data_IF_919237180835
#
_entry.id   IF_919237180835
#
_cell.length_a   1.000
_cell.length_b   1.000
_cell.length_c   1.000
_cell.angle_alpha   90.00
_cell.angle_beta   90.00
_cell.angle_gamma   90.00
#
_symmetry.space_group_name_H-M   'P 1'
#
loop_
_entity.id
_entity.type
_entity.pdbx_description
1 polymer ?
#
# COMPACT_ATOMS: atom_id res chain seq x y z
N UNK A 1 -7.44 9.99 -15.35
CA UNK A 1 -8.55 10.31 -15.45
C UNK A 1 -8.81 10.51 -13.85
N UNK A 2 -10.38 10.94 -13.12
CA UNK A 2 -10.51 11.30 -12.12
C UNK A 2 -11.10 10.04 -11.74
N UNK A 3 -10.28 9.39 -10.01
CA UNK A 3 -10.91 8.00 -9.52
C UNK A 3 -11.69 8.53 -8.39
N UNK A 4 -12.91 7.85 -8.64
CA UNK A 4 -14.07 8.01 -6.96
C UNK A 4 -13.05 6.78 -6.19
N UNK A 5 -13.40 7.47 -5.18
CA UNK A 5 -13.84 6.38 -3.67
C UNK A 5 -14.34 5.25 -4.08
N UNK A 6 -15.18 5.26 -4.84
CA UNK A 6 -16.17 4.42 -4.53
C UNK A 6 -16.16 3.45 -5.59
N UNK A 7 -15.98 1.65 -5.94
CA UNK A 7 -16.18 0.65 -6.79
C UNK A 7 -17.18 1.44 -7.65
N UNK A 8 -17.05 2.09 -8.79
CA UNK A 8 -17.45 2.68 -9.71
C UNK A 8 -17.30 2.79 -11.09
N UNK A 9 -18.05 3.30 -12.50
CA UNK A 9 -17.32 3.03 -13.10
C UNK A 9 -16.16 4.22 -13.95
N UNK A 10 -15.27 4.59 -12.56
CA UNK A 10 -14.09 5.42 -13.07
C UNK A 10 -13.07 4.08 -12.63
N UNK A 11 -13.33 3.19 -11.82
CA UNK A 11 -12.24 2.30 -10.72
C UNK A 11 -12.39 1.32 -12.00
N UNK A 12 -13.67 0.48 -12.36
CA UNK A 12 -13.43 -0.02 -13.90
C UNK A 12 -12.77 0.43 -15.11
N UNK A 13 -12.75 1.69 -15.20
CA UNK A 13 -12.00 1.98 -16.59
C UNK A 13 -10.74 2.43 -15.95
N UNK A 14 -9.93 2.66 -14.56
CA UNK A 14 -8.94 2.57 -14.47
C UNK A 14 -8.29 0.65 -14.48
N UNK A 15 -8.89 0.34 -13.94
CA UNK A 15 -8.24 -1.38 -13.93
C UNK A 15 -8.56 -1.80 -15.55
N UNK A 16 -8.90 -1.26 -16.37
CA UNK A 16 -9.14 -1.62 -17.89
C UNK A 16 -7.65 -1.44 -18.36
N UNK A 17 -7.21 0.11 -17.80
CA UNK A 17 -5.73 0.92 -17.98
C UNK A 17 -4.84 0.37 -17.90
N UNK A 18 -4.66 -0.91 -16.49
CA UNK A 18 -3.56 -1.94 -15.98
C UNK A 18 -3.03 -2.81 -17.08
N UNK A 19 -2.21 -2.26 -17.68
CA UNK A 19 -1.76 -2.97 -18.82
C UNK A 19 0.08 -3.63 -19.00
N UNK A 20 0.41 -3.99 -19.75
CA UNK A 20 2.18 -4.53 -19.27
C UNK A 20 2.46 -3.23 -19.70
N UNK A 21 2.35 -2.76 -20.55
CA UNK A 21 3.26 -1.29 -20.45
C UNK A 21 3.17 -0.21 -19.71
N UNK A 22 2.13 0.02 -18.71
CA UNK A 22 1.59 0.73 -17.32
C UNK A 22 2.96 0.26 -16.37
N UNK A 23 3.19 1.28 -15.72
CA UNK A 23 3.85 1.39 -13.68
C UNK A 23 2.52 1.82 -13.52
N UNK A 24 2.17 1.18 -12.72
CA UNK A 24 1.28 1.59 -11.33
C UNK A 24 1.34 1.75 -10.31
N UNK A 25 1.42 2.49 -9.75
CA UNK A 25 1.77 3.26 -7.94
C UNK A 25 0.68 3.54 -7.62
N UNK A 26 0.92 2.63 -6.63
CA UNK A 26 -0.78 2.83 -5.26
C UNK A 26 0.08 2.70 -3.90
N UNK A 27 -0.81 3.77 -3.02
CA UNK A 27 -0.71 3.79 -2.04
C UNK A 27 -1.56 2.79 -1.35
N UNK A 28 -1.59 1.48 -0.81
CA UNK A 28 -2.71 0.85 -0.51
C UNK A 28 -3.73 1.31 0.61
N UNK A 29 -3.14 1.72 1.13
CA UNK A 29 -3.81 2.16 2.92
C UNK A 29 -5.07 3.34 1.91
N UNK A 30 -4.96 4.23 1.40
CA UNK A 30 -5.81 4.99 0.35
C UNK A 30 -5.97 6.74 1.14
N UNK A 31 -4.76 6.80 2.01
CA UNK A 31 -4.89 7.85 2.99
C UNK A 31 -3.68 8.34 3.88
N UNK A 32 -3.20 9.43 3.91
CA UNK A 32 -2.14 9.45 4.74
C UNK A 32 -2.17 9.65 6.21
N UNK A 33 -0.55 9.55 6.57
CA UNK A 33 -0.72 9.09 7.85
C UNK A 33 -0.80 11.11 8.78
N UNK A 34 -0.65 11.10 9.93
CA UNK A 34 -0.64 12.14 10.42
C UNK A 34 0.38 12.33 11.20
N UNK A 35 0.87 13.55 12.33
CA UNK A 35 1.98 13.65 12.53
C UNK A 35 2.14 12.13 13.89
N UNK A 36 2.15 11.85 13.81
CA UNK A 36 2.26 10.86 15.61
C UNK A 36 1.68 9.10 14.82
N UNK A 37 2.09 9.06 13.41
CA UNK A 37 2.17 7.75 12.34
C UNK A 37 0.90 7.11 12.20
N UNK A 38 -0.52 7.97 13.00
CA UNK A 38 -1.61 6.94 13.00
C UNK A 38 -2.42 8.01 11.97
N UNK A 39 -3.65 7.69 11.47
CA UNK A 39 -5.01 8.54 11.09
C UNK A 39 -5.62 9.61 11.77
N UNK A 40 -6.40 10.12 10.67
CA UNK A 40 -6.97 11.31 11.58
C UNK A 40 -7.97 10.84 12.83
N UNK A 41 -7.95 9.69 13.35
CA UNK A 41 -9.05 9.09 14.21
C UNK A 41 -8.03 8.76 15.18
N UNK A 42 -6.36 8.71 15.19
CA UNK A 42 -5.86 8.35 16.21
C UNK A 42 -5.27 6.91 15.54
N UNK A 43 -5.88 5.87 14.85
CA UNK A 43 -6.13 4.30 14.86
C UNK A 43 -4.70 3.97 14.13
N UNK A 44 -3.87 3.22 13.64
CA UNK A 44 -2.90 2.40 12.93
C UNK A 44 -3.93 2.49 11.43
N UNK A 45 -2.74 2.55 10.54
CA UNK A 45 -3.29 2.24 8.88
C UNK A 45 -3.82 0.85 8.65
N UNK A 46 -4.32 0.91 7.51
CA UNK A 46 -4.95 -0.46 7.29
C UNK A 46 -5.20 -0.55 5.94
N UNK A 47 -4.55 -1.82 5.37
CA UNK A 47 -4.64 -1.76 3.93
C UNK A 47 -6.46 -1.67 3.52
N UNK A 48 -6.02 -1.07 2.41
CA UNK A 48 -7.56 -1.19 1.74
C UNK A 48 -7.59 -2.25 0.71
N UNK A 49 -9.62 -2.93 0.40
CA UNK A 49 -9.72 -3.81 -0.74
C UNK A 49 -9.10 -3.39 -1.74
N UNK A 50 -9.09 -2.40 -2.31
CA UNK A 50 -9.14 -1.80 -3.83
C UNK A 50 -7.67 -1.97 -4.11
N UNK A 51 -6.65 -2.39 -3.77
CA UNK A 51 -5.17 -3.38 -4.26
C UNK A 51 -5.07 -4.27 -4.24
N UNK A 52 -6.01 -5.41 -3.99
CA UNK A 52 -6.09 -6.70 -4.46
C UNK A 52 -6.81 -6.72 -5.66
N UNK A 53 -7.71 -5.73 -6.03
CA UNK A 53 -8.42 -5.47 -7.14
C UNK A 53 -7.55 -5.31 -8.51
N UNK A 54 -6.60 -4.80 -8.31
CA UNK A 54 -5.69 -4.55 -8.89
C UNK A 54 -4.45 -5.66 -9.35
N UNK A 55 -4.19 -6.41 -8.43
CA UNK A 55 -3.23 -7.43 -7.78
C UNK A 55 -4.21 -8.79 -9.11
N UNK A 56 -5.92 -8.88 -9.00
CA UNK A 56 -6.52 -9.61 -9.32
C UNK A 56 -6.41 -9.66 -11.14
N UNK A 57 -6.12 -8.44 -11.20
CA UNK A 57 -5.90 -7.89 -12.94
C UNK A 57 -4.95 -8.32 -13.15
N UNK A 58 -4.04 -8.16 -12.86
CA UNK A 58 -2.35 -8.36 -13.61
C UNK A 58 -2.20 -9.54 -13.92
N UNK A 59 -2.24 -10.08 -15.05
CA UNK A 59 -1.87 -11.05 -16.07
C UNK A 59 -0.27 -11.76 -15.43
N UNK A 60 0.61 -11.11 -15.96
CA UNK A 60 1.78 -11.16 -15.81
C UNK A 60 2.68 -9.52 -15.26
N UNK A 61 4.30 -10.18 -14.38
CA UNK A 61 5.04 -8.62 -14.10
C UNK A 61 5.59 -8.77 -13.13
N UNK A 62 5.65 -7.62 -12.65
CA UNK A 62 6.52 -7.44 -10.91
C UNK A 62 5.91 -6.48 -10.23
N UNK A 63 5.51 -7.49 -9.03
CA UNK A 63 5.29 -6.08 -8.08
C UNK A 63 6.10 -5.62 -7.16
N UNK A 64 6.76 -4.57 -6.66
CA UNK A 64 8.02 -3.78 -5.83
C UNK A 64 7.19 -3.35 -4.95
N UNK A 65 7.28 -3.54 -3.93
CA UNK A 65 6.53 -3.66 -2.54
C UNK A 65 7.66 -2.29 -1.49
N UNK A 66 7.10 -1.46 -1.03
CA UNK A 66 8.41 -0.31 -0.90
C UNK A 66 7.37 0.30 0.67
N UNK A 67 7.82 -0.28 1.55
CA UNK A 67 8.02 -0.07 3.12
C UNK A 67 8.32 1.37 3.61
N UNK A 68 8.02 2.40 3.81
CA UNK A 68 7.82 3.75 3.97
C UNK A 68 7.98 3.86 5.20
N UNK A 69 9.52 4.23 6.41
CA UNK A 69 9.85 4.56 7.14
C UNK A 69 10.07 6.41 7.27
N UNK A 70 9.51 6.93 7.79
CA UNK A 70 9.22 8.52 8.25
C UNK A 70 8.62 9.25 7.03
N UNK A 71 8.35 9.07 6.18
CA UNK A 71 7.75 9.87 5.18
C UNK A 71 6.93 11.24 5.20
N UNK A 72 5.76 10.95 6.42
CA UNK A 72 5.03 11.64 7.41
C UNK A 72 5.87 12.33 8.20
N UNK A 73 7.14 12.68 8.27
CA UNK A 73 7.75 13.04 8.93
C UNK A 73 7.98 14.59 8.11
N UNK A 74 8.88 14.41 6.40
CA UNK A 74 8.37 15.22 5.11
C UNK A 74 7.57 16.26 5.44
N UNK A 75 6.01 15.53 5.27
CA UNK A 75 4.70 16.53 5.21
C UNK A 75 3.94 15.55 5.67
N UNK A 76 3.04 16.28 6.46
CA UNK A 76 1.79 15.64 6.82
C UNK A 76 0.61 16.20 6.08
N UNK A 77 -0.68 15.82 5.95
CA UNK A 77 -1.92 16.35 5.56
C UNK A 77 -2.35 17.90 6.46
N UNK A 78 -2.43 18.72 5.51
CA UNK A 78 -2.72 20.43 6.08
C UNK A 78 -0.81 20.87 5.95
N UNK A 79 -0.08 20.81 6.00
CA UNK A 79 0.79 20.79 5.70
C UNK A 79 1.38 22.14 4.87
N UNK A 80 1.56 22.99 4.71
CA UNK A 80 1.96 23.92 3.71
C UNK A 80 3.39 23.80 2.89
N UNK A 81 4.38 23.24 3.86
CA UNK A 81 5.90 23.18 3.04
C UNK A 81 6.28 22.21 3.87
N UNK A 82 6.57 21.02 2.86
CA UNK A 82 7.69 20.25 3.16
C UNK A 82 8.81 20.41 4.19
N UNK A 83 9.47 19.47 5.06
CA UNK A 83 10.27 19.80 5.47
C UNK A 83 11.77 18.88 5.13
N UNK A 84 12.38 19.89 4.49
CA UNK A 84 13.79 19.12 3.42
C UNK A 84 14.83 18.27 4.35
N UNK A 85 15.23 18.68 5.41
CA UNK A 85 16.08 17.51 5.98
C UNK A 85 15.60 17.06 7.23
N UNK A 86 14.67 15.80 6.09
CA UNK A 86 14.07 14.60 7.16
C UNK A 86 14.94 13.45 6.40
N UNK A 87 14.91 12.64 7.40
CA UNK A 87 15.46 11.21 6.96
C UNK A 87 14.53 10.22 6.81
N UNK A 88 14.20 9.48 5.69
CA UNK A 88 13.20 8.68 5.35
C UNK A 88 13.71 7.04 5.41
N UNK A 89 13.54 6.08 5.77
CA UNK A 89 14.59 4.40 5.38
C UNK A 89 13.23 4.19 4.85
N UNK A 90 14.02 2.98 3.92
CA UNK A 90 12.85 2.34 3.13
C UNK A 90 13.48 0.66 2.86
N UNK A 91 12.49 -0.09 3.43
CA UNK A 91 13.03 -1.66 2.83
C UNK A 91 11.90 -1.70 1.40
N UNK A 92 12.49 -2.36 0.45
CA UNK A 92 12.16 -3.23 -0.76
C UNK A 92 11.97 -4.47 -1.03
N UNK A 93 10.73 -4.86 -1.43
CA UNK A 93 11.21 -5.97 -2.27
C UNK A 93 10.43 -6.41 -3.14
N UNK A 94 10.82 -7.16 -4.39
CA UNK A 94 9.74 -7.72 -5.86
C UNK A 94 9.78 -8.55 -5.55
N UNK A 95 8.29 -8.79 -6.39
CA UNK A 95 7.80 -10.27 -6.03
C UNK A 95 7.27 -10.42 -7.54
N UNK A 96 7.02 -11.67 -8.17
CA UNK A 96 6.63 -12.09 -9.62
C UNK A 96 5.33 -12.27 -8.94
N UNK A 97 4.58 -11.70 -10.33
CA UNK A 97 2.95 -11.72 -10.08
C UNK A 97 2.23 -13.18 -9.46
N UNK A 98 2.49 -14.07 -10.90
CA UNK A 98 2.72 -15.39 -10.80
C UNK A 98 2.67 -16.12 -9.45
N UNK A 99 3.98 -16.37 -9.17
CA UNK A 99 4.33 -16.47 -7.60
C UNK A 99 3.75 -16.53 -6.58
N UNK A 100 3.22 -14.55 -6.91
CA UNK A 100 2.25 -14.19 -5.79
C UNK A 100 0.91 -14.48 -5.42
N UNK A 101 0.40 -14.66 -6.70
CA UNK A 101 -0.91 -15.32 -6.60
C UNK A 101 -1.03 -17.05 -6.40
N UNK A 102 0.04 -17.75 -6.88
CA UNK A 102 0.08 -18.76 -6.61
C UNK A 102 0.17 -19.24 -4.79
N UNK A 103 0.63 -18.43 -4.13
CA UNK A 103 1.15 -18.58 -3.00
C UNK A 103 -0.39 -17.99 -2.46
N UNK A 104 -0.73 -17.71 -2.77
CA UNK A 104 -2.54 -16.74 -1.72
C UNK A 104 -3.14 -17.47 -2.85
N UNK A 105 -3.11 -18.97 -3.38
CA UNK A 105 -4.03 -19.50 -4.05
C UNK A 105 -5.68 -19.52 -3.57
N UNK A 106 -6.72 -19.66 -4.13
CA UNK A 106 -8.22 -20.18 -3.60
C UNK A 106 -9.32 -19.84 -4.61
N UNK A 107 -9.76 -20.66 -4.86
CA UNK A 107 -10.52 -21.12 -5.75
C UNK A 107 -11.92 -19.79 -5.75
N UNK A 108 -11.96 -19.48 -4.72
CA UNK A 108 -13.26 -18.56 -4.63
C UNK A 108 -12.28 -16.84 -4.91
N UNK A 109 -12.67 -15.90 -5.65
CA UNK A 109 -12.18 -14.70 -5.64
C UNK A 109 -11.99 -14.01 -4.83
N UNK A 110 -13.12 -13.82 -3.47
CA UNK A 110 -13.67 -13.17 -2.46
C UNK A 110 -12.62 -13.49 -1.81
N UNK A 111 -12.24 -14.74 -1.20
CA UNK A 111 -10.99 -15.22 -0.32
C UNK A 111 -9.38 -14.32 -0.84
N UNK A 112 -9.29 -15.27 -2.03
CA UNK A 112 -8.02 -14.52 -3.09
C UNK A 112 -7.72 -13.18 -3.01
N UNK A 113 -8.98 -12.08 -2.68
CA UNK A 113 -8.61 -10.43 -2.03
C UNK A 113 -8.39 -10.25 -1.04
N UNK A 114 -9.10 -11.36 0.14
CA UNK A 114 -8.82 -10.93 1.47
C UNK A 114 -7.71 -11.64 1.46
N UNK A 115 -6.93 -12.81 1.33
CA UNK A 115 -5.45 -12.99 1.51
C UNK A 115 -4.60 -11.99 1.15
N UNK A 116 -4.68 -11.39 -0.49
CA UNK A 116 -3.95 -10.56 -0.67
C UNK A 116 -3.78 -9.08 -0.17
N UNK A 117 -5.28 -9.06 0.66
CA UNK A 117 -4.92 -7.52 1.26
C UNK A 117 -4.29 -8.16 2.97
N UNK A 118 -4.90 -8.96 3.62
CA UNK A 118 -3.99 -9.43 4.72
C UNK A 118 -2.94 -9.49 4.74
N UNK A 119 -2.03 -10.22 3.55
CA UNK A 119 -0.78 -10.49 3.18
C UNK A 119 0.08 -8.89 3.46
N UNK A 120 -0.45 -8.05 2.45
CA UNK A 120 0.22 -6.78 2.29
C UNK A 120 -0.27 -6.21 3.64
N UNK A 121 -1.09 -6.53 4.64
CA UNK A 121 -0.99 -5.61 5.70
C UNK A 121 0.07 -6.35 6.79
N UNK A 122 0.71 -7.53 6.75
CA UNK A 122 1.43 -8.41 7.91
C UNK A 122 2.70 -7.47 7.12
N UNK A 123 2.73 -7.55 5.88
CA UNK A 123 4.10 -6.86 5.15
C UNK A 123 4.76 -5.59 5.72
N UNK A 124 3.51 -5.32 5.57
CA UNK A 124 3.27 -3.53 5.89
C UNK A 124 3.55 -3.50 7.76
N UNK A 125 2.80 -3.82 8.36
CA UNK A 125 3.63 -4.71 9.87
C UNK A 125 5.19 -4.90 10.23
N UNK A 126 5.20 -5.78 9.44
CA UNK A 126 6.83 -6.46 9.32
C UNK A 126 7.79 -5.81 8.85
N UNK A 127 7.95 -5.28 8.13
CA UNK A 127 8.60 -5.10 7.04
C UNK A 127 8.93 -2.97 7.17
N UNK A 128 7.66 -2.71 7.46
CA UNK A 128 8.46 -1.22 7.88
C UNK A 128 9.64 -0.94 8.06
N UNK A 129 10.21 -0.10 8.35
CA UNK A 129 11.42 0.15 9.07
C UNK A 129 11.24 0.68 9.83
N UNK A 130 11.63 0.74 11.53
CA UNK A 130 11.14 1.20 12.47
C UNK A 130 11.77 3.02 12.37
N UNK A 131 10.41 3.41 13.59
CA UNK A 131 10.65 5.19 13.51
C UNK A 131 9.43 5.17 14.43
N UNK A 132 10.22 5.99 15.22
CA UNK A 132 9.96 6.18 16.55
C UNK A 132 8.52 6.62 16.90
N UNK A 133 7.84 7.40 15.55
CA UNK A 133 6.36 8.10 15.79
C UNK A 133 5.70 6.84 14.80
N UNK A 134 5.65 5.49 14.40
CA UNK A 134 4.90 5.21 13.91
C UNK A 134 4.56 3.82 14.74
N UNK A 135 3.41 3.17 14.34
CA UNK A 135 2.74 2.63 14.87
C UNK A 135 3.05 1.10 15.26
N UNK A 136 4.11 0.76 14.35
CA UNK A 136 4.37 -0.55 13.80
C UNK A 136 5.80 -0.40 14.59
N UNK A 137 6.17 -2.20 14.42
CA UNK A 137 7.65 -2.04 15.20
C UNK A 137 8.53 -1.55 15.78
N UNK A 138 7.84 -0.84 17.35
CA UNK A 138 7.73 -0.39 18.23
C UNK A 138 9.29 -1.43 19.16
N UNK A 139 9.22 -2.61 19.01
CA UNK A 139 10.50 -3.54 19.63
C UNK A 139 11.60 -3.46 19.21
N UNK A 140 11.66 -2.82 18.20
CA UNK A 140 12.80 -2.82 17.23
C UNK A 140 13.73 -1.56 17.38
N UNK A 141 13.69 -0.83 18.58
CA UNK A 141 14.21 0.65 18.96
C UNK A 141 15.76 -0.47 19.74
#
# INVERSE_FOLDING_TARGET
>A
MPISRKRDESWDNFLKSVNDDAIVAILPEGRMRRHDGNDKHGNPMTVRTGVADIIEELDDGKVLFIYSGGMHHVQIPGQTLPKLFKKIKVNMEMVDINDYKDILHHPEKKTRKAQIVKDIQKRLEDFTPFCKRQPYNKNDE
#
